data_IF_908619213524
#
_entry.id   IF_908619213524
#
_cell.length_a   1.000
_cell.length_b   1.000
_cell.length_c   1.000
_cell.angle_alpha   90.00
_cell.angle_beta   90.00
_cell.angle_gamma   90.00
#
_symmetry.space_group_name_H-M   'P 1'
#
loop_
_entity.id
_entity.type
_entity.pdbx_description
1 polymer ?
#
# COMPACT_ATOMS: atom_id res chain seq x y z
N UNK A 1 25.46 6.61 55.60
CA UNK A 1 25.90 5.58 54.91
C UNK A 1 25.15 5.37 53.32
N UNK A 2 25.56 6.19 52.48
CA UNK A 2 24.86 6.21 51.57
C UNK A 2 25.31 5.36 49.96
N UNK A 3 24.17 5.10 49.58
CA UNK A 3 24.59 3.68 48.36
C UNK A 3 24.51 4.37 47.40
N UNK A 4 25.59 4.36 46.17
CA UNK A 4 25.52 4.69 45.20
C UNK A 4 24.70 3.76 44.22
N UNK A 5 23.44 4.46 43.62
CA UNK A 5 22.97 4.31 42.38
C UNK A 5 23.85 3.81 41.06
N UNK A 6 23.92 2.89 40.99
CA UNK A 6 24.24 2.34 39.39
C UNK A 6 23.58 2.58 38.60
N UNK A 7 23.64 3.64 37.63
CA UNK A 7 23.33 3.67 36.82
C UNK A 7 22.75 2.70 35.89
N UNK A 8 22.27 2.06 35.25
CA UNK A 8 22.01 0.66 34.53
C UNK A 8 21.91 1.52 33.20
N UNK A 9 21.93 2.48 32.47
CA UNK A 9 22.39 3.24 31.60
C UNK A 9 23.60 2.88 30.69
N UNK A 10 24.68 2.05 30.94
CA UNK A 10 26.02 2.65 30.44
C UNK A 10 26.29 1.13 29.83
N UNK A 11 24.88 0.16 29.68
CA UNK A 11 26.19 -1.11 28.93
C UNK A 11 25.10 -1.57 27.40
N UNK A 12 24.32 -0.20 26.94
CA UNK A 12 23.68 -1.02 25.66
C UNK A 12 24.51 -0.53 24.64
N UNK A 13 25.29 -1.25 24.11
CA UNK A 13 26.67 -0.74 23.52
C UNK A 13 26.35 -0.77 21.82
N UNK A 14 27.12 -0.07 21.32
CA UNK A 14 26.75 0.19 19.76
C UNK A 14 26.67 -1.11 19.09
N UNK A 15 27.08 -1.99 19.39
CA UNK A 15 27.09 -3.66 18.55
C UNK A 15 25.60 -3.59 18.54
N UNK A 16 24.63 -3.68 19.79
CA UNK A 16 23.15 -4.14 19.54
C UNK A 16 22.49 -3.21 18.45
N UNK A 17 22.36 -1.96 18.41
CA UNK A 17 22.06 -1.05 17.51
C UNK A 17 22.02 -0.98 16.57
N UNK A 18 23.39 -1.59 16.22
CA UNK A 18 23.72 -1.88 14.85
C UNK A 18 22.87 -3.28 14.17
N UNK A 19 22.80 -4.22 15.08
CA UNK A 19 22.34 -5.62 15.07
C UNK A 19 20.61 -5.26 15.06
N UNK A 20 20.41 -4.56 15.76
CA UNK A 20 18.67 -4.18 15.90
C UNK A 20 18.34 -3.45 14.39
N UNK A 21 19.46 -2.57 14.41
CA UNK A 21 19.17 -2.26 12.48
C UNK A 21 19.28 -3.27 11.24
N UNK A 22 20.42 -4.32 11.80
CA UNK A 22 20.36 -5.16 10.38
C UNK A 22 19.28 -5.93 10.77
N UNK A 23 18.59 -6.60 11.94
CA UNK A 23 17.15 -7.22 12.07
C UNK A 23 16.21 -6.73 11.35
N UNK A 24 16.51 -5.63 11.34
CA UNK A 24 14.82 -4.35 11.08
C UNK A 24 15.50 -4.49 8.85
N UNK A 25 16.37 -4.59 8.60
CA UNK A 25 16.70 -4.92 7.12
C UNK A 25 16.15 -5.97 6.16
N UNK A 26 16.43 -7.00 7.10
CA UNK A 26 16.12 -8.40 6.98
C UNK A 26 14.67 -8.45 6.93
N UNK A 27 13.80 -7.99 7.81
CA UNK A 27 12.21 -8.08 7.71
C UNK A 27 11.94 -7.34 6.36
N UNK A 28 12.50 -7.03 5.60
CA UNK A 28 12.14 -6.44 3.87
C UNK A 28 12.67 -7.48 2.96
N UNK A 29 12.43 -8.92 3.24
CA UNK A 29 12.50 -9.81 2.16
C UNK A 29 12.12 -9.31 1.05
N UNK A 30 12.27 -9.93 -0.21
CA UNK A 30 11.45 -9.83 -1.46
C UNK A 30 10.66 -10.79 -1.21
N UNK A 31 8.99 -10.99 -1.11
CA UNK A 31 7.83 -12.09 -1.11
C UNK A 31 6.67 -11.64 -1.97
N UNK A 32 7.52 -10.57 -3.14
CA UNK A 32 6.27 -10.66 -3.83
C UNK A 32 6.79 -11.86 -5.67
N UNK A 33 6.83 -10.88 -7.06
CA UNK A 33 6.84 -12.20 -8.02
C UNK A 33 7.52 -11.01 -8.56
N UNK A 34 8.59 -11.32 -9.66
CA UNK A 34 9.14 -10.39 -10.56
C UNK A 34 8.00 -10.86 -11.55
N UNK A 35 8.36 -9.38 -12.36
CA UNK A 35 7.66 -9.05 -13.61
C UNK A 35 8.64 -8.36 -14.46
N UNK A 36 8.42 -8.37 -16.27
CA UNK A 36 9.06 -7.38 -16.92
C UNK A 36 8.55 -6.27 -16.79
N UNK A 37 9.27 -5.00 -16.80
CA UNK A 37 8.34 -3.88 -17.20
C UNK A 37 7.80 -3.89 -18.07
N UNK A 38 8.29 -4.25 -19.34
CA UNK A 38 7.69 -3.88 -20.52
C UNK A 38 6.16 -4.90 -20.51
N UNK A 39 5.62 -5.44 -20.36
CA UNK A 39 4.70 -6.31 -20.08
C UNK A 39 3.79 -5.69 -19.13
N UNK A 40 4.13 -4.39 -18.36
CA UNK A 40 3.20 -3.86 -17.55
C UNK A 40 2.33 -2.93 -18.66
N UNK A 41 1.46 -2.26 -18.20
CA UNK A 41 0.23 -1.44 -18.99
C UNK A 41 1.03 -0.41 -20.27
N UNK A 42 0.99 -0.60 -21.38
CA UNK A 42 1.39 0.48 -22.30
C UNK A 42 1.64 1.93 -21.92
N UNK A 43 0.54 2.88 -20.80
CA UNK A 43 0.08 3.58 -21.08
C UNK A 43 0.72 4.71 -19.13
N UNK A 44 1.54 3.05 -18.58
CA UNK A 44 2.63 3.76 -18.12
C UNK A 44 3.88 4.36 -18.73
N UNK A 45 4.35 5.68 -18.41
CA UNK A 45 5.09 6.17 -18.80
C UNK A 45 6.54 5.05 -17.64
N UNK A 46 7.85 5.06 -18.25
CA UNK A 46 9.14 4.12 -18.27
C UNK A 46 9.28 4.06 -16.81
N UNK A 47 9.62 5.23 -15.63
CA UNK A 47 10.06 5.44 -14.56
C UNK A 47 9.11 4.81 -13.71
N UNK A 48 7.59 4.71 -14.29
CA UNK A 48 5.95 3.96 -13.31
C UNK A 48 6.22 2.60 -13.41
N UNK A 49 6.99 2.07 -14.61
CA UNK A 49 7.08 0.63 -14.97
C UNK A 49 7.83 -0.19 -13.90
N UNK A 50 9.18 0.88 -13.94
CA UNK A 50 10.24 0.70 -12.92
C UNK A 50 10.07 0.09 -12.04
N UNK A 51 9.06 1.29 -11.35
CA UNK A 51 8.55 1.64 -9.79
C UNK A 51 7.72 0.28 -9.76
N UNK A 52 6.81 0.09 -10.66
CA UNK A 52 5.58 -1.26 -9.93
C UNK A 52 6.28 -2.24 -10.09
N UNK A 53 7.35 -2.79 -11.32
CA UNK A 53 8.05 -3.89 -11.40
C UNK A 53 8.83 -4.16 -10.19
N UNK A 54 9.77 -3.11 -9.27
CA UNK A 54 10.51 -3.16 -8.12
C UNK A 54 9.32 -3.54 -7.15
N UNK A 55 8.03 -2.67 -6.85
CA UNK A 55 7.17 -3.07 -5.69
C UNK A 55 6.57 -4.65 -5.90
N UNK A 56 6.04 -4.91 -7.17
CA UNK A 56 5.61 -6.23 -6.95
C UNK A 56 6.64 -7.30 -6.65
N UNK A 57 8.07 -6.79 -7.20
CA UNK A 57 8.88 -7.95 -6.42
C UNK A 57 9.25 -7.94 -4.88
N UNK A 58 9.18 -7.17 -4.45
CA UNK A 58 9.23 -7.00 -3.28
C UNK A 58 8.21 -6.95 -2.47
N UNK A 59 6.82 -7.02 -3.07
CA UNK A 59 5.68 -7.46 -1.98
C UNK A 59 4.91 -6.69 -1.54
N UNK A 60 5.76 -6.35 -0.65
CA UNK A 60 5.23 -5.38 0.70
C UNK A 60 6.67 -3.72 0.47
N UNK A 61 5.90 -2.98 -0.36
CA UNK A 61 7.02 -2.02 -0.63
C UNK A 61 6.22 -0.70 -0.33
N UNK A 62 6.64 0.82 -0.07
CA UNK A 62 6.41 1.75 -0.15
C UNK A 62 6.80 2.51 -1.15
N UNK A 63 6.02 3.92 -1.66
CA UNK A 63 6.41 4.19 -2.43
C UNK A 63 6.43 5.49 -2.56
N UNK A 64 7.39 6.39 -1.95
CA UNK A 64 7.58 7.76 -1.41
C UNK A 64 7.73 8.42 -2.62
N UNK A 65 7.16 9.00 -3.12
CA UNK A 65 7.47 10.39 -4.61
C UNK A 65 6.81 11.26 -4.58
N UNK A 66 7.69 12.48 -5.27
CA UNK A 66 6.89 13.43 -5.23
C UNK A 66 5.66 13.60 -5.88
N UNK A 67 5.00 15.05 -6.11
CA UNK A 67 3.79 15.38 -6.31
C UNK A 67 3.76 14.56 -7.97
N UNK A 68 2.84 14.68 -8.75
CA UNK A 68 2.81 14.75 -10.26
C UNK A 68 3.73 13.97 -10.66
N UNK A 69 4.42 12.55 -9.94
CA UNK A 69 4.56 11.17 -10.75
C UNK A 69 3.61 10.18 -11.08
N UNK A 70 2.44 10.56 -10.83
CA UNK A 70 1.30 9.15 -11.23
C UNK A 70 1.02 8.33 -10.24
N UNK A 71 1.65 8.32 -8.64
CA UNK A 71 1.39 7.16 -7.62
C UNK A 71 -0.03 6.51 -8.28
N UNK A 72 -1.11 7.28 -7.94
CA UNK A 72 -2.24 6.95 -8.70
C UNK A 72 -2.31 5.65 -9.59
N UNK A 73 -1.59 6.12 -10.84
CA UNK A 73 -1.72 5.12 -12.01
C UNK A 73 -0.89 3.78 -11.83
N UNK A 74 0.44 4.35 -10.81
CA UNK A 74 1.28 2.94 -10.48
C UNK A 74 0.39 2.09 -9.15
N UNK A 75 -0.31 2.71 -8.35
CA UNK A 75 -1.60 1.85 -7.53
C UNK A 75 -2.00 1.12 -7.87
N UNK A 76 -2.93 1.90 -9.00
CA UNK A 76 -3.76 0.65 -9.89
C UNK A 76 -3.41 -0.32 -10.77
N UNK A 77 -2.03 -0.17 -11.03
CA UNK A 77 -1.49 -1.00 -12.18
C UNK A 77 -0.85 -2.06 -11.11
N UNK A 78 -0.03 -1.74 -9.90
CA UNK A 78 0.13 -2.68 -8.78
C UNK A 78 -0.95 -3.69 -8.37
N UNK A 79 -1.85 -3.07 -8.23
CA UNK A 79 -2.90 -4.06 -7.87
C UNK A 79 -3.59 -4.62 -8.51
N UNK A 80 -3.77 -4.09 -9.60
CA UNK A 80 -3.96 -5.37 -10.91
C UNK A 80 -3.14 -6.37 -10.76
N UNK A 81 -1.80 -6.06 -11.33
CA UNK A 81 -1.10 -7.16 -11.43
C UNK A 81 -0.78 -8.56 -10.01
N UNK A 82 -1.18 -7.79 -9.20
CA UNK A 82 -1.44 -8.57 -7.95
C UNK A 82 -2.39 -9.43 -7.66
N UNK A 83 -3.30 -9.14 -8.27
CA UNK A 83 -5.13 -9.82 -8.24
C UNK A 83 -4.80 -10.51 -9.44
N UNK A 84 -4.28 -10.44 -10.54
CA UNK A 84 -4.15 -11.45 -11.62
C UNK A 84 -2.88 -12.23 -11.20
N UNK A 85 -2.29 -12.52 -10.75
CA UNK A 85 -0.69 -13.51 -10.07
C UNK A 85 -1.66 -14.25 -9.22
N UNK A 86 -2.04 -13.50 -7.88
CA UNK A 86 -2.99 -14.22 -6.99
C UNK A 86 -4.21 -14.53 -6.87
N UNK A 87 -5.11 -14.74 -8.34
CA UNK A 87 -6.53 -15.02 -8.97
C UNK A 87 -7.32 -14.59 -7.94
N UNK A 88 -6.41 -13.09 -6.95
CA UNK A 88 -7.57 -13.04 -5.86
C UNK A 88 -8.28 -11.49 -6.81
N UNK A 89 -8.54 -10.68 -5.38
CA UNK A 89 -8.76 -9.27 -5.07
C UNK A 89 -8.05 -8.01 -4.69
N UNK A 90 -7.83 -7.15 -5.23
CA UNK A 90 -7.21 -6.07 -4.43
C UNK A 90 -8.44 -4.93 -3.80
N UNK A 91 -7.95 -4.81 -2.41
CA UNK A 91 -8.40 -3.60 -1.67
C UNK A 91 -7.68 -2.04 -1.85
N UNK A 92 -8.51 -1.02 -2.03
CA UNK A 92 -7.70 0.15 -2.18
C UNK A 92 -8.20 0.84 -1.08
N UNK A 93 -7.56 1.21 0.01
CA UNK A 93 -7.99 2.77 0.82
C UNK A 93 -7.62 4.10 0.05
N UNK A 94 -8.49 5.18 0.07
CA UNK A 94 -7.82 6.09 -0.05
C UNK A 94 -9.18 7.26 0.78
N UNK A 95 -8.40 8.39 0.94
CA UNK A 95 -9.12 9.79 0.87
C UNK A 95 -10.55 9.92 -0.25
N UNK A 96 -11.66 10.24 0.72
CA UNK A 96 -13.09 10.11 -0.03
C UNK A 96 -13.09 11.37 -0.93
N UNK A 97 -12.03 12.32 -0.69
CA UNK A 97 -11.60 13.72 -1.80
C UNK A 97 -11.26 13.28 -2.91
N UNK A 98 -10.57 11.96 -3.25
CA UNK A 98 -9.56 11.75 -4.04
C UNK A 98 -10.19 10.43 -4.91
N UNK A 99 -11.32 10.01 -4.38
CA UNK A 99 -12.07 8.94 -4.73
C UNK A 99 -12.89 9.03 -6.52
N UNK A 100 -13.25 10.28 -7.26
CA UNK A 100 -13.72 10.66 -8.26
C UNK A 100 -12.46 10.67 -8.93
N UNK A 101 -11.49 11.33 -8.65
CA UNK A 101 -10.07 11.29 -9.99
C UNK A 101 -9.50 10.06 -9.51
N UNK A 102 -9.61 8.62 -8.87
CA UNK A 102 -9.46 7.76 -8.64
C UNK A 102 -10.29 6.63 -9.77
N UNK A 103 -11.37 7.27 -9.61
CA UNK A 103 -12.26 6.11 -10.34
C UNK A 103 -11.39 6.19 -11.61
N UNK A 104 -11.93 7.12 -12.58
CA UNK A 104 -11.81 8.44 -13.62
C UNK A 104 -10.02 7.77 -14.42
N UNK A 105 -9.36 7.22 -13.64
CA UNK A 105 -7.93 6.78 -13.72
C UNK A 105 -7.86 5.27 -13.90
N UNK A 106 -8.69 4.77 -12.81
CA UNK A 106 -8.53 3.36 -12.84
C UNK A 106 -9.24 3.10 -14.34
N UNK A 107 -10.68 3.47 -14.70
CA UNK A 107 -11.57 3.47 -15.87
C UNK A 107 -10.05 3.62 -17.24
N UNK A 108 -9.41 4.68 -17.44
CA UNK A 108 -8.79 4.72 -17.65
C UNK A 108 -7.50 4.08 -18.41
N UNK A 109 -6.91 3.82 -17.22
CA UNK A 109 -5.54 2.45 -17.32
C UNK A 109 -6.32 0.71 -17.04
N UNK A 110 -7.48 0.83 -16.79
CA UNK A 110 -7.70 -0.82 -16.61
C UNK A 110 -9.04 -1.10 -17.88
N UNK A 111 -9.74 -0.43 -18.52
CA UNK A 111 -10.61 0.16 -18.99
C UNK A 111 -11.76 0.10 -18.42
N UNK A 112 -12.25 -0.34 -17.08
CA UNK A 112 -13.75 -0.90 -16.29
C UNK A 112 -13.19 0.05 -15.27
N UNK A 113 -14.37 1.03 -14.35
CA UNK A 113 -14.29 1.25 -13.19
C UNK A 113 -14.28 0.22 -11.99
N UNK A 114 -13.78 0.30 -11.42
CA UNK A 114 -13.73 -0.64 -9.96
C UNK A 114 -14.62 -0.16 -9.30
N UNK A 115 -14.91 -1.13 -8.90
CA UNK A 115 -16.02 -1.27 -7.64
C UNK A 115 -15.99 -0.70 -6.12
N UNK A 116 -16.68 0.31 -6.53
CA UNK A 116 -16.31 1.45 -4.96
C UNK A 116 -17.49 1.13 -4.00
N UNK A 117 -16.96 0.88 -2.36
CA UNK A 117 -17.10 -0.03 -1.28
C UNK A 117 -17.62 1.41 -0.19
N UNK A 118 -18.09 2.45 -0.94
CA UNK A 118 -18.92 3.33 -0.05
C UNK A 118 -20.00 3.36 1.31
N UNK A 119 -20.07 2.90 2.25
CA UNK A 119 -20.49 2.18 3.10
C UNK A 119 -20.27 2.84 4.82
N UNK A 120 -21.11 3.79 4.98
CA UNK A 120 -21.73 4.04 6.54
C UNK A 120 -20.77 2.84 7.38
N UNK A 121 -19.72 2.96 7.92
CA UNK A 121 -18.93 1.96 8.44
C UNK A 121 -20.21 2.07 9.85
N UNK A 122 -21.36 0.73 9.73
CA UNK A 122 -22.43 0.60 11.02
C UNK A 122 -21.14 -0.35 12.05
N UNK A 123 -21.54 0.25 13.00
CA UNK A 123 -21.07 -0.69 14.00
C UNK A 123 -21.81 -1.81 14.39
N UNK A 124 -21.14 -3.36 15.19
CA UNK A 124 -21.83 -4.53 15.15
C UNK A 124 -23.08 -4.26 16.05
N UNK A 125 -24.22 -4.53 15.85
CA UNK A 125 -25.49 -3.86 17.05
C UNK A 125 -26.62 -2.93 16.56
N UNK A 126 -26.61 -2.61 15.65
CA UNK A 126 -27.74 -1.25 15.07
C UNK A 126 -28.16 -1.79 14.00
N UNK A 127 -29.95 -1.68 14.60
CA UNK A 127 -30.62 -2.53 13.61
C UNK A 127 -31.28 -1.66 12.57
N UNK A 128 -31.24 -1.98 11.34
CA UNK A 128 -31.64 -1.06 10.39
C UNK A 128 -33.18 -0.79 10.79
N UNK A 129 -32.82 0.65 10.43
CA UNK A 129 -33.83 1.48 10.02
C UNK A 129 -34.36 1.48 9.16
N UNK A 130 -35.18 0.75 8.44
CA UNK A 130 -35.52 0.91 6.17
C UNK A 130 -36.37 2.02 6.40
N UNK A 131 -35.48 3.44 5.94
CA UNK A 131 -36.22 4.54 5.19
C UNK A 131 -36.65 3.96 3.77
N UNK A 132 -37.52 3.16 3.16
CA UNK A 132 -38.65 3.15 2.48
C UNK A 132 -39.81 4.13 3.19
N UNK A 133 -39.72 5.32 3.21
CA UNK A 133 -40.97 6.16 3.13
C UNK A 133 -41.10 7.51 3.10
N UNK A 134 -40.34 8.48 1.81
CA UNK A 134 -41.01 9.86 1.60
C UNK A 134 -41.03 9.78 -0.38
N UNK A 135 -42.15 9.80 -0.22
CA UNK A 135 -42.79 10.78 -1.29
C UNK A 135 -42.16 11.90 -2.08
#
# INVERSE_FOLDING_TARGET
>A
MSRPAKSVYSSFGKMEYLDFLKSKIELATESGFAIDPQKLNPALKPHQRDAVAWALRGGRRALFESFGLGKTVQEIEFCYQAALYENGKALIVLPLGVKQEFQRDAAKILGYEPRSMCGQWRRPGGSRENSSDKL
#
